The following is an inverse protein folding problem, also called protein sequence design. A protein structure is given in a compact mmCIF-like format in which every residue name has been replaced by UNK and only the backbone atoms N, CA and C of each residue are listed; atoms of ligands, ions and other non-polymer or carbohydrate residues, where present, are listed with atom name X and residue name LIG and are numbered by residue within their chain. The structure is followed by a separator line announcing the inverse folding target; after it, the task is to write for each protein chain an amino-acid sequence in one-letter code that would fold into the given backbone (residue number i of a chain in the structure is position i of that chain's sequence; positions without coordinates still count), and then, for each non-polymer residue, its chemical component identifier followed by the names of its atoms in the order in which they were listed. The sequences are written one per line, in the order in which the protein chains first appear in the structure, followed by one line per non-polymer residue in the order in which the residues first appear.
data_IF_769695001768
#
_entry.id   IF_769695001768
#
_cell.length_a   1.000
_cell.length_b   1.000
_cell.length_c   1.000
_cell.angle_alpha   90.00
_cell.angle_beta   90.00
_cell.angle_gamma   90.00
#
_symmetry.space_group_name_H-M   'P 1'
#
loop_
_entity.id
_entity.type
_entity.pdbx_description
1 polymer ?
#
# COMPACT_ATOMS: atom_id res chain seq x y z
N UNK A 1 18.15 -4.63 18.42
CA UNK A 1 17.20 -4.14 17.99
C UNK A 1 15.12 -4.47 18.85
N UNK A 2 15.45 -6.01 19.22
CA UNK A 2 14.12 -6.08 19.68
C UNK A 2 13.72 -5.48 20.77
N UNK A 3 14.81 -5.59 21.63
CA UNK A 3 14.41 -4.31 22.89
C UNK A 3 13.76 -3.01 22.60
N UNK A 4 14.45 -2.18 21.64
CA UNK A 4 13.96 -1.20 21.48
C UNK A 4 13.07 -1.12 20.44
N UNK A 5 12.18 -2.11 20.03
CA UNK A 5 10.92 -2.37 19.24
C UNK A 5 9.85 -2.48 20.95
N UNK A 6 10.38 -3.19 21.85
CA UNK A 6 9.14 -3.42 22.95
C UNK A 6 9.49 -2.15 23.78
N UNK A 7 10.28 -1.29 23.87
CA UNK A 7 10.46 0.13 24.49
C UNK A 7 8.77 0.67 24.50
N UNK A 8 8.78 1.52 25.63
CA UNK A 8 7.62 1.96 26.59
C UNK A 8 8.03 3.42 25.57
N UNK A 9 9.45 4.15 25.77
CA UNK A 9 9.32 5.65 24.84
C UNK A 9 9.20 5.42 23.66
N UNK A 10 8.37 6.33 22.96
CA UNK A 10 7.95 5.91 21.48
C UNK A 10 9.10 6.73 20.49
N UNK A 11 9.99 7.50 20.87
CA UNK A 11 11.03 7.38 19.89
C UNK A 11 12.61 6.28 20.01
N UNK A 12 12.21 5.88 21.06
CA UNK A 12 13.51 4.31 20.78
C UNK A 12 12.32 3.15 20.16
N UNK A 13 11.19 2.88 20.37
CA UNK A 13 10.54 2.11 19.54
C UNK A 13 10.33 2.14 17.70
N UNK A 14 10.14 3.32 17.61
CA UNK A 14 9.96 4.07 16.03
C UNK A 14 11.41 3.43 15.40
N UNK A 15 12.59 3.99 16.41
CA UNK A 15 14.06 3.54 15.71
C UNK A 15 13.92 1.97 15.81
N UNK A 16 13.44 1.47 16.31
CA UNK A 16 13.44 0.18 17.04
C UNK A 16 13.00 -0.76 15.47
N UNK A 17 12.19 -0.11 15.22
CA UNK A 17 10.90 -0.57 13.88
C UNK A 17 11.95 -0.63 12.38
N UNK A 18 12.54 0.48 12.25
CA UNK A 18 13.35 0.67 11.19
C UNK A 18 14.16 0.46 11.30
N UNK A 19 15.07 0.02 12.31
CA UNK A 19 16.11 -1.40 12.14
C UNK A 19 15.86 -2.26 12.15
N UNK A 20 15.01 -2.76 12.36
CA UNK A 20 14.12 -4.45 12.19
C UNK A 20 13.51 -4.64 11.03
N UNK A 21 12.83 -3.65 10.34
CA UNK A 21 12.28 -3.63 9.15
C UNK A 21 14.32 -3.52 8.44
N UNK A 22 14.66 -2.94 7.75
CA UNK A 22 16.22 -3.18 7.49
C UNK A 22 16.46 -4.49 7.27
N UNK A 23 16.67 -5.21 8.55
CA UNK A 23 17.42 -6.32 9.17
C UNK A 23 16.54 -7.67 8.11
N UNK A 24 14.71 -7.07 8.18
CA UNK A 24 14.09 -8.20 7.28
C UNK A 24 14.11 -8.11 5.82
N UNK A 25 15.17 -7.31 5.74
CA UNK A 25 15.63 -7.00 4.31
C UNK A 25 16.40 -8.07 3.88
N UNK A 26 16.86 -8.32 4.80
CA UNK A 26 18.40 -9.56 4.88
C UNK A 26 17.99 -11.26 4.96
N UNK A 27 16.67 -11.23 5.49
CA UNK A 27 16.55 -12.35 6.17
C UNK A 27 15.25 -12.48 5.64
N UNK A 28 14.57 -13.62 4.84
CA UNK A 28 13.37 -13.52 4.37
C UNK A 28 12.37 -14.88 5.50
N UNK A 29 12.98 -15.47 6.46
CA UNK A 29 12.39 -15.74 7.92
C UNK A 29 12.57 -14.76 8.67
N UNK A 30 12.65 -14.26 9.08
CA UNK A 30 12.85 -12.67 9.91
C UNK A 30 11.72 -11.97 9.32
N UNK A 31 11.66 -11.56 8.19
CA UNK A 31 10.99 -10.56 7.70
C UNK A 31 9.33 -11.17 7.55
N UNK A 32 8.99 -12.83 7.44
CA UNK A 32 7.73 -13.46 7.22
C UNK A 32 7.44 -13.27 9.55
N UNK A 33 8.39 -13.87 9.84
CA UNK A 33 7.56 -13.54 11.66
C UNK A 33 7.60 -12.62 11.93
N UNK A 34 8.03 -11.17 11.45
CA UNK A 34 7.60 -10.07 11.88
C UNK A 34 6.91 -9.22 10.93
N UNK A 35 6.22 -9.77 10.01
CA UNK A 35 4.92 -8.94 9.15
C UNK A 35 3.75 -8.27 9.73
N UNK A 36 3.10 -9.80 10.87
CA UNK A 36 2.63 -9.06 12.12
C UNK A 36 2.16 -8.26 12.79
N UNK A 37 3.54 -8.18 12.94
CA UNK A 37 4.12 -6.08 13.94
C UNK A 37 3.99 -5.25 13.02
N UNK A 38 4.51 -5.23 11.21
CA UNK A 38 4.26 -4.26 11.08
C UNK A 38 3.45 -3.70 10.53
N UNK A 39 2.07 -4.90 10.14
CA UNK A 39 0.41 -4.68 10.10
C UNK A 39 -0.14 -4.10 11.43
N UNK A 40 0.50 -4.49 12.40
CA UNK A 40 -0.24 -4.10 14.15
C UNK A 40 0.18 -2.50 13.89
N UNK A 41 1.74 -2.26 13.52
CA UNK A 41 2.20 -0.43 13.96
C UNK A 41 1.25 0.47 12.75
N UNK A 42 0.93 -0.28 11.42
CA UNK A 42 0.05 0.52 10.33
C UNK A 42 -1.47 0.68 10.89
N UNK A 43 -1.77 -0.71 11.76
CA UNK A 43 -3.10 -0.20 12.47
C UNK A 43 -3.22 0.34 13.51
N UNK A 44 -2.50 0.54 14.38
CA UNK A 44 -2.91 1.33 15.51
C UNK A 44 -1.82 2.19 15.90
N UNK A 45 -0.87 2.36 15.01
CA UNK A 45 0.43 4.08 15.23
C UNK A 45 -0.68 5.02 14.49
N UNK A 46 0.25 6.01 14.83
CA UNK A 46 0.10 7.58 14.45
C UNK A 46 0.41 7.34 13.06
N UNK A 47 0.24 8.20 12.38
CA UNK A 47 0.48 8.73 11.06
C UNK A 47 2.07 8.53 10.14
N UNK A 48 3.22 9.31 11.41
CA UNK A 48 4.18 8.51 10.98
C UNK A 48 4.69 7.71 11.27
N UNK A 49 3.98 6.48 12.25
CA UNK A 49 4.49 4.95 12.09
C UNK A 49 3.87 4.43 11.19
N UNK A 50 2.52 4.65 10.79
CA UNK A 50 1.46 3.92 9.45
C UNK A 50 2.73 4.21 8.28
N UNK A 51 3.19 5.30 7.92
CA UNK A 51 3.58 5.82 6.99
C UNK A 51 5.09 4.94 7.24
N UNK A 52 5.75 4.85 8.05
CA UNK A 52 6.99 3.82 7.98
C UNK A 52 6.96 1.97 7.74
N UNK A 53 5.37 1.74 8.97
CA UNK A 53 5.22 0.80 8.51
C UNK A 53 4.77 0.08 6.60
N UNK A 54 4.05 1.05 6.32
CA UNK A 54 3.89 0.90 4.79
C UNK A 54 5.44 1.26 4.31
N UNK A 55 6.26 1.83 4.13
CA UNK A 55 7.45 1.73 3.58
C UNK A 55 8.26 0.11 3.93
N UNK A 56 8.41 -0.23 5.25
CA UNK A 56 9.14 -1.36 5.37
C UNK A 56 8.30 -2.75 4.90
N UNK A 57 6.79 -2.65 4.81
CA UNK A 57 5.67 -3.61 3.93
C UNK A 57 6.58 -3.72 2.53
N UNK A 58 6.42 -2.30 1.96
CA UNK A 58 6.42 -2.36 0.31
C UNK A 58 8.07 -2.64 0.15
N UNK A 59 9.08 -2.42 0.71
CA UNK A 59 10.35 -2.77 0.62
C UNK A 59 10.56 -4.14 0.89
N UNK A 60 10.03 -4.60 2.02
CA UNK A 60 10.37 -6.58 2.12
C UNK A 60 9.57 -7.38 0.88
N UNK A 61 8.24 -6.47 0.61
CA UNK A 61 7.34 -7.00 -0.71
C UNK A 61 8.38 -7.25 -1.83
N UNK A 62 8.93 -6.23 -1.94
CA UNK A 62 10.00 -5.70 -3.13
C UNK A 62 11.27 -6.78 -3.18
N UNK A 63 11.65 -6.84 -2.04
CA UNK A 63 12.80 -7.69 -1.81
C UNK A 63 12.96 -9.40 -2.18
N UNK A 64 11.55 -9.57 -1.13
CA UNK A 64 10.87 -11.34 -1.13
C UNK A 64 9.83 -11.58 -1.85
N UNK A 65 9.27 -10.88 -2.84
CA UNK A 65 8.68 -11.34 -3.17
C UNK A 65 6.95 -11.20 -2.70
N UNK A 66 5.71 -11.44 -3.96
CA UNK A 66 4.13 -11.33 -3.94
C UNK A 66 4.09 -12.66 -3.18
N UNK A 67 4.77 -13.49 -2.65
CA UNK A 67 4.38 -14.76 -1.73
C UNK A 67 3.68 -14.73 -0.39
N UNK A 68 4.70 -13.31 -0.25
CA UNK A 68 3.97 -12.44 1.41
C UNK A 68 2.87 -12.44 1.55
N UNK A 69 2.48 -11.99 0.45
CA UNK A 69 0.89 -11.61 0.38
C UNK A 69 -0.38 -12.57 0.38
N UNK A 70 0.17 -14.16 -0.31
CA UNK A 70 -0.43 -14.86 -0.52
C UNK A 70 -0.66 -15.81 1.35
N UNK A 71 0.84 -15.82 1.87
CA UNK A 71 1.04 -16.39 3.21
C UNK A 71 0.68 -15.70 4.23
N UNK A 72 0.56 -14.18 4.38
CA UNK A 72 0.27 -13.59 5.17
C UNK A 72 -1.52 -12.72 4.99
N UNK A 73 -2.48 -13.08 5.64
CA UNK A 73 -3.20 -12.84 5.51
C UNK A 73 -4.01 -11.36 6.00
N UNK A 74 -4.32 -10.70 5.22
CA UNK A 74 -4.53 -9.18 5.65
C UNK A 74 -3.51 -7.94 5.06
N UNK A 75 -2.52 -8.99 4.65
CA UNK A 75 -1.17 -7.79 4.26
C UNK A 75 -1.94 -6.87 2.49
N UNK A 76 -2.64 -7.07 1.68
CA UNK A 76 -3.08 -6.99 0.77
C UNK A 76 -4.21 -5.55 1.35
N UNK A 77 -5.35 -5.85 2.25
CA UNK A 77 -5.73 -4.98 2.80
C UNK A 77 -5.11 -3.29 3.92
N UNK A 78 -4.27 -3.65 3.93
CA UNK A 78 -3.46 -3.05 4.48
C UNK A 78 -3.12 -1.53 3.37
N UNK A 79 -2.74 -1.86 2.34
CA UNK A 79 -2.40 -1.03 1.14
C UNK A 79 -3.93 -0.39 0.50
N UNK A 80 -4.82 -1.36 0.40
CA UNK A 80 -6.25 -0.89 0.20
C UNK A 80 -7.00 -0.18 1.29
N UNK A 81 -7.11 -0.37 2.17
CA UNK A 81 -7.10 0.40 3.44
C UNK A 81 -6.49 2.03 3.84
N UNK A 82 -5.15 1.65 3.24
CA UNK A 82 -4.68 3.18 3.57
C UNK A 82 -4.99 4.30 2.30
N UNK A 83 -4.93 3.38 0.41
CA UNK A 83 -5.21 4.07 -0.52
C UNK A 83 -6.88 4.68 -0.09
N UNK A 84 -7.54 4.13 0.24
CA UNK A 84 -8.96 4.63 0.66
C UNK A 84 -9.26 5.70 1.85
N UNK A 85 -8.30 5.93 2.22
CA UNK A 85 -8.48 6.71 4.01
C UNK A 85 -8.05 8.06 3.81
N UNK A 86 -8.14 8.24 2.51
CA UNK A 86 -7.76 10.19 2.58
C UNK A 86 -8.06 10.92 3.74
N UNK A 87 -9.80 10.57 3.64
CA UNK A 87 -10.62 11.58 4.26
C UNK A 87 -10.01 11.69 6.04
N UNK A 88 -9.04 10.67 6.27
CA UNK A 88 -8.52 10.87 7.66
C UNK A 88 -7.22 11.04 7.72
N UNK A 89 -6.35 10.68 6.69
CA UNK A 89 -5.07 10.54 6.80
C UNK A 89 -4.74 10.87 5.83
N UNK A 90 -4.53 12.18 4.99
CA UNK A 90 -3.89 12.72 3.78
C UNK A 90 -2.44 12.09 3.35
N UNK A 91 -1.57 12.16 4.28
CA UNK A 91 0.00 11.31 4.31
C UNK A 91 0.07 10.18 4.02
N UNK A 92 -1.09 9.25 4.72
CA UNK A 92 -0.88 7.55 4.60
C UNK A 92 -1.17 7.74 3.57
N UNK A 93 -2.55 7.89 3.18
CA UNK A 93 -2.76 7.70 1.65
C UNK A 93 -1.86 7.94 0.41
N UNK A 94 -0.93 9.12 0.62
CA UNK A 94 -0.36 9.47 0.05
C UNK A 94 1.03 8.41 -0.11
N UNK A 95 1.50 8.06 0.63
CA UNK A 95 2.15 6.91 0.66
C UNK A 95 2.53 5.78 -0.11
N UNK A 96 0.99 5.31 0.65
CA UNK A 96 0.48 3.65 0.63
C UNK A 96 -0.21 4.31 -1.24
N UNK A 97 -0.45 5.00 -2.12
CA UNK A 97 -0.79 5.60 -3.13
C UNK A 97 0.52 5.38 -4.01
N UNK A 98 1.57 5.56 -3.90
CA UNK A 98 2.93 5.68 -3.99
C UNK A 98 3.23 4.41 -3.83
N UNK A 99 3.42 3.63 -2.69
CA UNK A 99 3.68 2.07 -2.43
C UNK A 99 2.87 1.50 -3.35
N UNK A 100 1.57 1.21 -3.45
CA UNK A 100 0.86 0.57 -4.26
C UNK A 100 1.33 0.81 -5.96
N UNK A 101 1.47 1.60 -6.38
CA UNK A 101 1.66 1.97 -7.74
C UNK A 101 3.29 1.26 -7.87
N UNK A 102 4.12 1.17 -7.00
CA UNK A 102 5.82 0.75 -7.33
C UNK A 102 5.05 -0.76 -7.24
N UNK A 103 4.28 -1.17 -6.40
CA UNK A 103 3.88 -2.97 -6.61
C UNK A 103 3.65 -3.59 -7.74
N UNK A 104 2.36 -2.54 -8.35
CA UNK A 104 2.24 -2.94 -9.02
C UNK A 104 3.23 -2.94 -10.56
N UNK A 105 3.47 -1.76 -10.80
CA UNK A 105 4.64 -1.28 -11.72
C UNK A 105 6.08 -2.30 -11.83
N UNK A 106 6.32 -2.55 -10.41
CA UNK A 106 7.60 -3.75 -10.49
C UNK A 106 7.07 -4.97 -11.14
N UNK A 107 5.67 -5.14 -11.02
CA UNK A 107 4.74 -6.37 -10.69
C UNK A 107 5.04 -6.99 -10.10
N UNK A 108 5.51 -6.95 -8.47
CA UNK A 108 5.38 -7.34 -7.16
C UNK A 108 4.22 -8.40 -6.82
N UNK A 109 3.49 -7.28 -6.89
CA UNK A 109 1.95 -7.73 -6.59
C UNK A 109 1.84 -8.77 -8.46
N UNK A 110 1.67 -10.08 -8.13
CA UNK A 110 1.12 -10.55 -9.70
C UNK A 110 0.09 -11.47 -9.76
N UNK A 111 -0.74 -12.15 -8.67
CA UNK A 111 -2.13 -12.31 -7.94
C UNK A 111 -2.87 -11.68 -9.17
N UNK A 112 -3.92 -12.39 -9.64
CA UNK A 112 -4.83 -11.01 -10.69
C UNK A 112 -5.92 -10.71 -9.78
N UNK A 113 -6.41 -11.11 -8.72
CA UNK A 113 -7.54 -10.69 -7.79
C UNK A 113 -6.62 -9.84 -6.87
N UNK A 114 -5.91 -9.67 -6.70
CA UNK A 114 -4.70 -8.73 -5.72
C UNK A 114 -4.38 -7.61 -6.89
N UNK A 115 -4.04 -7.76 -8.00
CA UNK A 115 -3.93 -6.54 -8.71
C UNK A 115 -4.94 -5.72 -9.03
N UNK A 116 -6.37 -6.30 -9.17
CA UNK A 116 -7.59 -5.61 -9.59
C UNK A 116 -8.48 -5.16 -8.02
N UNK A 117 -8.12 -5.50 -6.90
CA UNK A 117 -8.27 -4.66 -6.04
C UNK A 117 -7.46 -3.54 -5.51
N UNK A 118 -6.08 -3.71 -5.86
CA UNK A 118 -5.06 -2.46 -5.45
C UNK A 118 -5.59 -1.66 -6.92
N UNK A 119 -6.01 -1.84 -8.29
CA UNK A 119 -5.59 -1.05 -9.16
C UNK A 119 -7.24 0.01 -8.99
N UNK A 120 -8.38 -1.15 -8.92
CA UNK A 120 -9.75 -0.15 -8.28
C UNK A 120 -9.49 0.31 -7.38
N UNK A 121 -8.79 0.15 -6.04
CA UNK A 121 -8.80 1.23 -5.35
C UNK A 121 -7.60 2.24 -5.19
N UNK A 122 -6.81 2.27 -6.62
CA UNK A 122 -6.24 3.75 -7.04
C UNK A 122 -6.92 4.53 -7.91
N UNK A 123 -7.84 3.75 -9.05
CA UNK A 123 -8.59 4.56 -9.84
C UNK A 123 -9.56 5.21 -9.36
N UNK A 124 -10.40 4.33 -8.02
CA UNK A 124 -11.25 5.06 -7.30
C UNK A 124 -10.31 6.34 -6.66
N UNK A 125 -9.53 6.13 -5.96
CA UNK A 125 -9.17 7.42 -4.95
C UNK A 125 -8.33 8.59 -6.26
N UNK A 126 -8.02 7.76 -7.41
CA UNK A 126 -8.00 9.15 -8.18
C UNK A 126 -9.38 9.75 -8.73
N UNK A 127 -10.10 9.40 -8.62
CA UNK A 127 -11.64 10.11 -9.04
C UNK A 127 -12.13 10.58 -7.97
N UNK A 128 -11.92 10.02 -6.78
CA UNK A 128 -12.87 10.65 -5.66
C UNK A 128 -12.63 12.04 -5.30
N UNK A 129 -13.87 12.83 -5.09
CA UNK A 129 -13.86 14.29 -4.67
C UNK A 129 -12.64 14.42 -3.31
N UNK A 130 -12.65 13.27 -2.75
CA UNK A 130 -11.95 13.55 -0.97
C UNK A 130 -10.65 13.65 -1.49
N UNK A 131 -10.18 13.20 -2.02
CA UNK A 131 -8.49 13.39 -2.93
C UNK A 131 -8.33 14.51 -3.39
N UNK A 132 -9.10 15.11 -3.66
CA UNK A 132 -8.97 16.61 -4.56
C UNK A 132 -7.81 17.43 -4.45
N UNK A 133 -7.53 17.87 -3.31
CA UNK A 133 -6.91 18.42 -2.40
C UNK A 133 -5.39 18.12 -2.35
N UNK A 134 -5.62 16.53 -2.17
CA UNK A 134 -3.89 15.94 -2.20
C UNK A 134 -3.03 15.92 -3.07
N UNK A 135 -2.59 16.56 -3.69
CA UNK A 135 -1.45 17.02 -4.54
C UNK A 135 -0.21 15.77 -4.77
N UNK A 136 0.03 14.97 -3.49
CA UNK A 136 0.70 13.89 -3.95
C UNK A 136 -0.16 12.91 -4.57
N UNK A 137 -1.25 12.35 -4.18
CA UNK A 137 -2.34 11.55 -4.50
C UNK A 137 -2.75 11.80 -6.16
N UNK A 138 -2.61 12.97 -6.19
CA UNK A 138 -2.88 13.34 -7.60
C UNK A 138 -1.95 13.04 -8.59
N UNK A 139 -0.67 13.42 -8.37
CA UNK A 139 0.20 13.86 -9.37
C UNK A 139 0.93 12.14 -9.31
N UNK A 140 0.52 11.46 -8.68
CA UNK A 140 1.51 10.16 -8.53
C UNK A 140 0.54 9.07 -9.40
N UNK A 141 -1.08 9.08 -9.38
CA UNK A 141 -1.52 8.52 -9.80
C UNK A 141 -1.47 9.65 -11.40
N UNK A 142 -1.95 10.61 -11.47
CA UNK A 142 -2.10 11.38 -13.16
C UNK A 142 -0.30 10.53 -13.71
N UNK A 143 0.41 10.56 -13.46
CA UNK A 143 1.77 9.36 -13.95
C UNK A 143 1.20 7.86 -14.10
N UNK A 144 1.07 7.30 -12.73
CA UNK A 144 1.50 5.87 -12.71
C UNK A 144 -0.05 5.42 -13.66
N UNK A 145 -1.22 5.89 -13.61
CA UNK A 145 -2.20 5.21 -14.38
C UNK A 145 -1.95 5.09 -16.13
N UNK A 146 -1.67 5.73 -16.74
CA UNK A 146 -1.07 6.03 -18.16
C UNK A 146 0.29 4.81 -18.31
N UNK A 147 1.10 5.15 -17.31
CA UNK A 147 2.31 4.29 -17.53
C UNK A 147 2.00 3.17 -17.28
N UNK A 148 0.71 2.83 -16.43
CA UNK A 148 0.85 1.12 -16.17
C UNK A 148 0.07 0.45 -17.31
N UNK A 149 -0.71 1.26 -17.46
CA UNK A 149 -2.01 0.93 -18.77
C UNK A 149 -0.93 0.69 -20.17
N UNK A 150 -0.37 1.66 -20.65
CA UNK A 150 0.52 1.34 -21.88
C UNK A 150 2.02 0.62 -21.89
N UNK A 151 2.10 0.60 -20.87
CA UNK A 151 3.39 -0.19 -20.50
C UNK A 151 3.75 -1.92 -20.67
N UNK A 152 1.89 -2.30 -20.92
CA UNK A 152 1.59 -3.99 -21.62
C UNK A 152 0.05 -3.94 -21.34
N UNK A 153 0.17 -4.56 -22.66
CA UNK A 153 -1.49 -5.21 -22.51
C UNK A 153 -1.92 -6.20 -22.06
N UNK A 154 -1.41 -6.62 -20.67
CA UNK A 154 -1.63 -7.64 -19.59
C UNK A 154 -2.66 -6.19 -18.55
N UNK A 155 -1.64 -4.95 -18.65
CA UNK A 155 -2.17 -4.18 -17.53
C UNK A 155 -3.36 -3.66 -18.16
N UNK A 156 -3.65 -3.28 -19.60
CA UNK A 156 -5.08 -2.99 -20.10
C UNK A 156 -6.14 -3.74 -19.76
N UNK A 157 -5.77 -4.90 -19.96
CA UNK A 157 -6.74 -6.24 -19.85
C UNK A 157 -6.72 -6.14 -17.79
N UNK A 158 -6.28 -5.60 -17.01
CA UNK A 158 -6.60 -5.55 -16.17
C UNK A 158 -6.95 -4.48 -15.70
N UNK A 159 -6.98 -2.81 -16.14
CA UNK A 159 -7.78 -2.26 -16.36
C UNK A 159 -9.37 -2.16 -16.66
N UNK A 160 -9.21 -2.69 -17.75
CA UNK A 160 -10.49 -3.54 -18.51
C UNK A 160 -11.68 -3.92 -17.41
N UNK A 161 -11.11 -5.04 -16.67
CA UNK A 161 -11.85 -6.27 -15.76
C UNK A 161 -12.37 -5.37 -14.82
N UNK A 162 -11.29 -4.28 -14.01
CA UNK A 162 -12.19 -3.49 -13.26
C UNK A 162 -12.62 -2.33 -13.49
N UNK A 163 -12.58 -1.68 -14.72
CA UNK A 163 -13.36 -0.23 -15.13
C UNK A 163 -15.15 -0.02 -14.97
N UNK A 164 -15.95 -1.20 -14.91
CA UNK A 164 -17.26 -0.90 -14.47
C UNK A 164 -17.08 -0.93 -13.00
N UNK A 165 -16.36 -1.79 -12.65
CA UNK A 165 -16.73 -1.69 -11.12
C UNK A 165 -16.19 -0.27 -10.12
N UNK A 166 -15.16 0.05 -10.61
CA UNK A 166 -14.60 0.96 -10.37
C UNK A 166 -15.79 2.35 -10.61
N UNK A 167 -16.24 2.49 -11.97
CA UNK A 167 -17.38 3.06 -12.37
C UNK A 167 -18.37 3.71 -11.37
N UNK A 168 -19.03 2.42 -11.13
CA UNK A 168 -19.86 1.85 -10.12
C UNK A 168 -19.74 2.24 -8.51
N UNK A 169 -18.65 2.35 -8.19
CA UNK A 169 -18.06 2.30 -7.45
C UNK A 169 -17.77 4.16 -7.01
N UNK A 170 -17.85 4.65 -8.06
CA UNK A 170 -17.52 5.97 -8.01
C UNK A 170 -18.95 7.31 -8.10
N UNK A 171 -19.77 6.26 -8.84
CA UNK A 171 -21.29 6.62 -9.00
C UNK A 171 -21.76 6.74 -7.42
N UNK A 172 -22.07 5.25 -6.93
CA UNK A 172 -22.35 5.43 -5.34
C UNK A 172 -21.48 6.54 -4.64
N UNK A 173 -19.95 6.92 -4.25
CA UNK A 173 -19.49 7.35 -3.79
C UNK A 173 -20.27 9.14 -4.35
N UNK A 174 -20.63 9.57 -5.65
CA UNK A 174 -21.14 10.94 -5.76
C UNK A 174 -22.83 11.24 -4.98
N UNK A 175 -23.40 9.77 -5.28
CA UNK A 175 -24.77 10.08 -4.43
C UNK A 175 -25.18 9.74 -3.03
N UNK A 176 -24.29 9.67 -2.73
CA UNK A 176 -24.46 9.43 -0.76
C UNK A 176 -23.21 10.56 -0.17
#
# INVERSE_FOLDING_TARGET
VVPAVRSHEAPVRERGLVCLGLCALLDRSLAEENLGLFMHFFNKGHTALQITALHILTDILNVHGAQLLSSTPGLLKVYVKAVKGGGKAPEVQAAATVAASKLLLGRVVSEQDACEELLKALVVAYFDPSSATNQTVRQALNYFLPVFCYSRTANQDLMQAISLQALHSLLNLREG
#
